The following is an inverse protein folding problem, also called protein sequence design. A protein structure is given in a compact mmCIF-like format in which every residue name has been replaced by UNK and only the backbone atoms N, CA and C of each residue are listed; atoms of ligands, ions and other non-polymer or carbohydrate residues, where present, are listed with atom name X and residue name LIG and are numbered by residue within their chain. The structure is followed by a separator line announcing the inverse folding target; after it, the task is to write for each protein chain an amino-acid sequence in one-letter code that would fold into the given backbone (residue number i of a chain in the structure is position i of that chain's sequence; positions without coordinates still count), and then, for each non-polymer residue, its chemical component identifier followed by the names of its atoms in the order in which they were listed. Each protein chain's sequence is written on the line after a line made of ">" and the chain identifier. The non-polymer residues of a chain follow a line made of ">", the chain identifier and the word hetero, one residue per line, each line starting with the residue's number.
data_IF_117586610296
#
_entry.id   IF_117586610296
#
_cell.length_a   1.000
_cell.length_b   1.000
_cell.length_c   1.000
_cell.angle_alpha   90.00
_cell.angle_beta   90.00
_cell.angle_gamma   90.00
#
_symmetry.space_group_name_H-M   'P 1'
#
loop_
_entity.id
_entity.type
_entity.pdbx_description
1 polymer ?
#
# COMPACT_ATOMS: atom_id res chain seq x y z
N UNK A 1 15.41 13.75 8.65
CA UNK A 1 14.78 12.98 8.00
C UNK A 1 15.05 12.59 6.67
N UNK A 2 15.03 11.21 6.23
CA UNK A 2 15.43 10.33 4.83
C UNK A 2 14.52 11.05 4.08
N UNK A 3 15.06 11.28 2.86
CA UNK A 3 13.75 11.15 1.87
C UNK A 3 14.11 10.02 0.74
N UNK A 4 13.00 9.32 0.55
CA UNK A 4 12.52 8.04 -0.26
C UNK A 4 12.08 8.38 -1.53
N UNK A 5 12.52 8.64 -2.90
CA UNK A 5 12.23 8.93 -4.00
C UNK A 5 11.42 7.66 -4.81
N UNK A 6 11.33 6.50 -4.30
CA UNK A 6 11.06 5.24 -4.61
C UNK A 6 9.45 5.38 -3.57
N UNK A 7 9.47 5.55 -2.53
CA UNK A 7 7.61 6.27 -1.97
C UNK A 7 7.11 7.16 -2.74
N UNK A 8 7.66 8.01 -3.65
CA UNK A 8 7.02 9.14 -4.16
C UNK A 8 5.38 9.09 -4.77
N UNK A 9 4.60 9.76 -5.73
CA UNK A 9 3.87 9.86 -5.97
C UNK A 9 3.91 10.23 -7.49
N UNK A 10 2.99 10.46 -8.13
CA UNK A 10 2.80 11.35 -9.31
C UNK A 10 3.76 10.32 -10.33
N UNK A 11 2.88 8.86 -10.56
CA UNK A 11 3.50 8.06 -11.64
C UNK A 11 2.30 8.06 -12.41
N UNK A 12 3.08 7.29 -13.71
CA UNK A 12 1.73 7.47 -14.47
C UNK A 12 2.12 6.43 -15.39
N UNK A 13 1.31 5.59 -16.28
CA UNK A 13 1.57 4.15 -16.99
C UNK A 13 2.11 2.90 -16.59
N UNK A 14 2.25 3.32 -15.24
CA UNK A 14 3.11 1.69 -14.53
C UNK A 14 2.13 0.47 -15.22
N UNK A 15 3.20 -0.69 -15.44
CA UNK A 15 2.46 -1.82 -15.60
C UNK A 15 1.35 -2.43 -14.73
N UNK A 16 0.35 -2.93 -14.97
CA UNK A 16 -0.74 -3.52 -13.78
C UNK A 16 -1.35 -2.51 -13.35
N UNK A 17 -1.31 -1.28 -13.90
CA UNK A 17 -2.28 -0.24 -13.33
C UNK A 17 -3.75 -0.47 -13.84
N UNK A 18 -4.33 -1.25 -14.71
CA UNK A 18 -5.34 -1.37 -15.41
C UNK A 18 -6.11 -2.51 -14.16
N UNK A 19 -5.34 -3.26 -13.31
CA UNK A 19 -5.72 -4.18 -12.32
C UNK A 19 -6.38 -3.31 -10.90
N UNK A 20 -6.36 -1.94 -11.05
CA UNK A 20 -7.20 -0.61 -9.94
C UNK A 20 -8.24 0.06 -10.63
N UNK A 21 -8.42 -0.85 -11.57
CA UNK A 21 -9.75 0.31 -12.50
C UNK A 21 -10.77 1.21 -11.59
N UNK A 22 -10.95 0.74 -10.78
CA UNK A 22 -12.27 1.08 -9.52
C UNK A 22 -10.97 2.47 -8.95
N UNK A 23 -10.15 2.64 -8.70
CA UNK A 23 -9.82 3.75 -8.28
C UNK A 23 -9.93 4.71 -9.25
N UNK A 24 -10.52 6.41 -8.90
CA UNK A 24 -11.05 6.99 -10.00
C UNK A 24 -9.55 8.33 -10.46
N UNK A 25 -8.54 7.56 -9.39
CA UNK A 25 -7.42 8.66 -10.07
C UNK A 25 -6.43 8.12 -10.60
N UNK A 26 -5.86 8.54 -12.48
CA UNK A 26 -4.92 7.47 -12.99
C UNK A 26 -3.47 7.58 -11.61
N UNK A 27 -3.39 8.70 -11.40
CA UNK A 27 -2.08 8.68 -10.28
C UNK A 27 -2.39 7.38 -9.36
N UNK A 28 -2.97 7.48 -8.73
CA UNK A 28 -3.41 6.39 -7.70
C UNK A 28 -3.31 5.10 -7.87
N UNK A 29 -3.77 4.91 -9.43
CA UNK A 29 -3.55 3.39 -9.95
C UNK A 29 -2.93 3.04 -10.55
N UNK A 30 -1.37 4.09 -11.00
CA UNK A 30 -0.25 3.48 -11.45
C UNK A 30 0.40 3.78 -9.98
N UNK A 31 0.26 4.06 -8.92
CA UNK A 31 0.83 4.28 -7.50
C UNK A 31 0.66 2.80 -6.89
N UNK A 32 -0.74 2.23 -6.89
CA UNK A 32 -1.08 1.07 -6.71
C UNK A 32 -0.44 -0.35 -7.01
N UNK A 33 -0.03 -0.14 -8.67
CA UNK A 33 0.70 -1.03 -9.21
C UNK A 33 2.28 -1.16 -8.60
N UNK A 34 2.78 0.51 -8.92
CA UNK A 34 3.79 0.56 -8.16
C UNK A 34 4.41 -0.31 -6.88
N UNK A 35 3.32 -0.26 -6.29
CA UNK A 35 3.54 -0.46 -4.69
C UNK A 35 4.13 -2.22 -5.03
N UNK A 36 3.61 -3.13 -5.65
CA UNK A 36 4.36 -4.20 -5.47
C UNK A 36 6.27 -4.43 -6.42
N UNK A 37 6.51 -3.73 -6.43
CA UNK A 37 7.83 -3.17 -6.72
C UNK A 37 9.21 -3.89 -5.79
N UNK A 38 10.04 -4.81 -5.82
CA UNK A 38 10.83 -4.67 -5.20
C UNK A 38 11.52 -3.52 -4.24
N UNK A 39 11.47 -2.78 -4.89
CA UNK A 39 12.20 -1.55 -4.56
C UNK A 39 11.48 -0.50 -4.30
N UNK A 40 10.32 -0.06 -4.09
CA UNK A 40 9.03 0.33 -3.52
C UNK A 40 9.05 -0.10 -2.16
N UNK A 41 8.90 -2.28 -1.96
CA UNK A 41 9.04 -3.02 -0.93
C UNK A 41 10.02 -2.50 0.34
N UNK A 42 11.32 -3.00 -0.51
CA UNK A 42 12.55 -2.18 0.21
C UNK A 42 12.64 -0.83 1.03
N UNK A 43 12.23 -0.08 -0.02
CA UNK A 43 12.00 1.43 0.78
C UNK A 43 11.09 1.83 1.88
N UNK A 44 10.00 0.93 1.47
CA UNK A 44 9.03 1.11 2.86
C UNK A 44 9.53 0.24 4.26
N UNK A 45 10.17 -0.76 3.96
CA UNK A 45 10.97 -1.64 5.10
C UNK A 45 12.16 -1.07 5.83
N UNK A 46 12.69 0.04 5.10
CA UNK A 46 13.50 1.10 5.86
C UNK A 46 12.81 1.88 6.37
N UNK A 47 12.08 2.62 6.12
CA UNK A 47 11.43 3.63 6.29
C UNK A 47 10.68 3.41 8.14
N UNK A 48 9.95 2.02 8.05
CA UNK A 48 9.65 1.55 8.95
C UNK A 48 10.62 1.19 10.39
N UNK A 49 11.96 1.24 10.09
CA UNK A 49 12.87 1.00 10.42
C UNK A 49 13.11 1.92 11.57
N UNK A 50 12.59 3.17 11.43
CA UNK A 50 12.21 4.49 12.49
C UNK A 50 11.75 4.34 13.52
N UNK A 51 11.74 4.44 14.52
CA UNK A 51 11.47 4.09 15.79
C UNK A 51 9.63 5.06 15.79
N UNK A 52 9.79 6.41 15.16
CA UNK A 52 8.09 6.72 15.08
C UNK A 52 8.07 7.35 13.58
N UNK A 53 7.97 6.48 12.48
CA UNK A 53 7.99 6.78 11.11
C UNK A 53 6.65 7.86 10.86
N UNK A 54 7.39 8.76 9.84
CA UNK A 54 6.14 9.32 9.19
C UNK A 54 6.35 10.05 7.64
N UNK A 55 5.23 9.99 6.82
CA UNK A 55 5.80 9.74 6.24
C UNK A 55 5.02 11.74 5.02
N UNK A 56 5.47 12.42 4.76
CA UNK A 56 5.25 13.96 4.21
C UNK A 56 4.76 13.92 2.61
N UNK A 57 4.03 14.51 2.94
CA UNK A 57 3.92 15.13 1.15
C UNK A 57 3.43 16.74 0.77
N UNK A 58 3.54 16.97 -0.40
CA UNK A 58 3.21 18.42 -0.03
C UNK A 58 1.96 18.78 -0.13
N UNK A 59 0.63 17.70 -0.47
CA UNK A 59 -0.29 17.46 -0.24
C UNK A 59 -0.85 17.81 0.93
N UNK A 60 -2.08 18.43 1.57
CA UNK A 60 -2.28 18.69 2.52
C UNK A 60 -3.02 17.40 3.14
N UNK A 61 -3.98 17.47 2.22
CA UNK A 61 -5.05 16.34 2.67
C UNK A 61 -4.39 14.97 2.43
N UNK A 62 -4.80 14.02 2.96
CA UNK A 62 -3.69 12.57 3.27
C UNK A 62 -4.84 11.87 2.25
N UNK A 63 -6.03 12.09 2.15
CA UNK A 63 -7.33 11.48 1.08
C UNK A 63 -6.91 11.46 -0.72
N UNK A 64 -6.20 12.92 -0.95
CA UNK A 64 -6.13 13.18 -2.08
C UNK A 64 -4.52 13.02 -2.29
N UNK A 65 -4.16 12.49 -1.48
CA UNK A 65 -2.17 11.76 -1.73
C UNK A 65 -2.28 10.69 -1.86
N UNK A 66 -0.84 10.26 -2.73
CA UNK A 66 -0.47 8.74 -2.69
C UNK A 66 -0.23 7.71 -1.10
N UNK A 67 0.11 8.82 0.14
CA UNK A 67 0.07 8.43 1.24
C UNK A 67 -1.15 7.77 1.86
N UNK A 68 -2.17 8.20 1.38
CA UNK A 68 -3.84 7.03 1.16
C UNK A 68 -3.18 5.34 1.07
N UNK A 69 -2.81 5.35 0.09
CA UNK A 69 -2.07 3.94 -0.46
C UNK A 69 -1.26 3.40 0.32
N UNK A 70 -0.04 3.85 0.80
CA UNK A 70 1.04 3.68 1.84
C UNK A 70 -0.12 3.04 3.23
N UNK A 71 -0.71 4.15 3.97
CA UNK A 71 -1.92 4.07 4.82
C UNK A 71 -2.50 2.74 4.74
N UNK A 72 -3.15 2.41 3.72
CA UNK A 72 -4.04 1.66 3.15
C UNK A 72 -2.85 0.25 3.66
N UNK A 73 -1.91 -0.12 2.89
CA UNK A 73 -1.66 -1.30 3.17
C UNK A 73 -0.71 -1.34 4.10
N UNK A 74 -0.47 -0.49 4.94
CA UNK A 74 0.17 -0.55 6.54
C UNK A 74 -0.87 -0.85 7.23
N UNK A 75 -2.21 -0.28 7.07
CA UNK A 75 -3.07 -0.64 8.39
C UNK A 75 -3.61 -1.99 7.90
N UNK A 76 -3.72 -2.56 6.57
CA UNK A 76 -3.81 -3.96 6.04
C UNK A 76 -3.15 -4.49 6.72
N UNK A 77 -1.99 -4.46 7.06
CA UNK A 77 -0.98 -5.75 7.38
C UNK A 77 -0.72 -5.39 8.98
N UNK A 78 -1.55 -4.83 9.60
CA UNK A 78 -1.77 -4.68 11.18
C UNK A 78 -1.34 -3.89 11.62
N UNK A 79 -0.73 -3.08 10.84
CA UNK A 79 -0.31 -1.43 11.24
C UNK A 79 -0.61 -0.30 12.39
N UNK A 80 -1.30 0.38 13.38
CA UNK A 80 -1.68 1.49 13.50
C UNK A 80 -1.24 2.75 13.09
N UNK A 81 -2.25 3.22 12.32
CA UNK A 81 -2.04 4.86 11.38
C UNK A 81 -3.12 5.27 11.63
N UNK A 82 -2.20 6.62 11.88
CA UNK A 82 -3.09 8.40 12.12
C UNK A 82 -2.28 8.89 11.19
N UNK A 83 -3.41 9.94 10.78
CA UNK A 83 -3.12 11.24 10.00
C UNK A 83 -2.97 12.46 10.92
N UNK A 84 -1.71 12.55 10.61
CA UNK A 84 -1.65 14.40 11.81
C UNK A 84 -2.25 15.46 10.51
N UNK A 85 -3.62 15.68 11.31
CA UNK A 85 -4.04 16.86 10.26
C UNK A 85 -3.57 18.33 11.04
N UNK A 86 -2.78 18.31 12.14
CA UNK A 86 -2.51 19.85 12.71
C UNK A 86 -1.91 19.80 14.11
N UNK A 87 -1.57 20.67 14.54
CA UNK A 87 -0.99 20.56 16.37
C UNK A 87 -2.56 20.10 17.16
N UNK A 88 -2.28 18.93 17.35
CA UNK A 88 -3.54 18.65 18.74
C UNK A 88 -4.60 17.80 17.50
N UNK A 89 -4.47 17.25 16.60
CA UNK A 89 -5.56 16.85 15.09
C UNK A 89 -5.05 15.60 14.86
N UNK A 90 -5.48 14.46 15.13
CA UNK A 90 -5.35 13.52 14.74
C UNK A 90 -6.54 12.82 14.13
N UNK A 91 -6.44 12.00 13.20
CA UNK A 91 -7.22 11.10 12.72
C UNK A 91 -6.80 9.45 12.53
N UNK A 92 -7.82 8.99 12.85
CA UNK A 92 -7.47 7.11 12.63
C UNK A 92 -7.65 6.94 11.08
N UNK A 93 -6.72 6.22 10.45
CA UNK A 93 -7.10 6.05 8.97
C UNK A 93 -8.04 5.04 8.73
N UNK A 94 -9.19 5.21 7.35
CA UNK A 94 -10.27 4.84 6.82
C UNK A 94 -9.92 4.39 5.72
N UNK A 95 -10.20 3.00 5.77
CA UNK A 95 -9.84 2.20 4.11
C UNK A 95 -10.76 2.62 3.13
N UNK A 96 -10.42 2.52 2.00
CA UNK A 96 -11.39 2.66 0.81
C UNK A 96 -12.50 1.81 1.10
N UNK A 97 -14.02 2.24 0.20
CA UNK A 97 -15.00 1.44 0.42
C UNK A 97 -14.20 -0.14 -0.44
N UNK A 98 -13.43 0.22 -1.64
CA UNK A 98 -13.52 -0.91 -2.46
C UNK A 98 -12.43 -1.52 -1.36
N UNK A 99 -11.93 -1.65 -0.25
CA UNK A 99 -10.79 -2.41 -0.26
C UNK A 99 -11.16 -3.72 0.61
N UNK A 100 -10.45 -4.49 0.38
CA UNK A 100 -10.81 -5.86 1.43
C UNK A 100 -9.83 -6.22 1.97
N UNK A 101 -9.41 -6.64 3.25
CA UNK A 101 -8.44 -7.57 4.19
C UNK A 101 -8.50 -8.43 4.23
N UNK A 102 -7.22 -9.43 4.00
CA UNK A 102 -7.77 -10.82 4.22
C UNK A 102 -6.21 -11.62 4.29
N UNK A 103 -5.96 -12.07 5.39
CA UNK A 103 -4.96 -12.49 6.29
C UNK A 103 -3.74 -11.56 5.95
N UNK A 104 -4.16 -10.90 6.68
CA UNK A 104 -3.23 -9.18 6.31
C UNK A 104 -2.29 -8.76 5.10
N UNK A 105 -3.29 -8.93 4.25
CA UNK A 105 -3.09 -8.41 3.03
C UNK A 105 -4.55 -7.68 2.30
N UNK A 106 -3.66 -6.70 1.80
CA UNK A 106 -4.37 -5.54 1.07
C UNK A 106 -5.39 -6.23 -0.74
N UNK A 107 -6.17 -5.73 -0.43
CA UNK A 107 -6.64 -5.84 -2.07
C UNK A 107 -8.12 -4.73 -2.63
N UNK A 108 -7.33 -4.54 -3.55
CA UNK A 108 -8.53 -3.09 -4.15
C UNK A 108 -8.82 -3.83 -5.45
N UNK A 109 -9.89 -3.53 -6.11
CA UNK A 109 -10.40 -3.62 -6.93
C UNK A 109 -10.26 -4.83 -7.32
N UNK A 110 -10.51 -6.02 -6.44
CA UNK A 110 -10.11 -7.62 -6.19
C UNK A 110 -8.95 -7.69 -6.62
N UNK A 111 -7.98 -7.27 -6.68
CA UNK A 111 -6.33 -7.03 -6.59
C UNK A 111 -5.72 -6.92 -5.83
N UNK A 112 -4.46 -7.67 -5.34
CA UNK A 112 -3.49 -7.61 -4.31
C UNK A 112 -3.02 -6.51 -4.60
N UNK A 113 -2.39 -5.58 -3.45
CA UNK A 113 -1.62 -4.52 -3.15
C UNK A 113 -0.13 -4.79 -2.81
N UNK A 114 0.73 -4.34 -3.51
CA UNK A 114 2.33 -4.49 -2.49
C UNK A 114 2.62 -6.06 -2.34
N UNK A 115 2.12 -6.61 -3.42
CA UNK A 115 2.52 -7.77 -3.78
C UNK A 115 2.23 -8.49 -5.78
N UNK A 116 3.02 -9.02 -6.38
CA UNK A 116 3.17 -9.57 -7.52
C UNK A 116 1.71 -10.85 -7.68
N UNK A 117 0.73 -10.37 -8.81
CA UNK A 117 0.05 -11.69 -8.70
C UNK A 117 0.47 -13.27 -8.88
N UNK A 118 1.58 -12.64 -9.05
CA UNK A 118 2.24 -14.30 -9.56
C UNK A 118 3.55 -15.03 -8.52
N UNK A 119 3.56 -14.34 -7.75
CA UNK A 119 4.01 -14.40 -6.26
C UNK A 119 2.94 -14.86 -4.72
N UNK A 120 1.77 -14.44 -5.14
CA UNK A 120 0.89 -14.84 -4.60
C UNK A 120 -0.30 -16.17 -4.74
N UNK A 121 0.15 -16.50 -6.28
CA UNK A 121 -0.79 -18.14 -6.70
C UNK A 121 0.93 -18.69 -6.70
N UNK A 122 1.89 -18.50 -6.53
CA UNK A 122 3.31 -19.37 -5.92
C UNK A 122 2.86 -20.11 -4.53
N UNK A 123 2.80 -18.97 -3.26
CA UNK A 123 2.37 -18.73 -2.20
C UNK A 123 1.04 -19.71 -1.52
N UNK A 124 -0.15 -19.80 -2.76
CA UNK A 124 -1.12 -20.29 -2.61
C UNK A 124 -0.70 -21.49 -3.06
N UNK A 125 -0.19 -22.07 -3.87
CA UNK A 125 0.22 -23.36 -4.10
C UNK A 125 1.51 -24.32 -3.16
N UNK A 126 1.96 -23.58 -2.69
CA UNK A 126 3.08 -23.85 -1.57
C UNK A 126 2.06 -23.92 0.03
N UNK A 127 1.24 -23.59 0.19
CA UNK A 127 -0.10 -23.64 1.11
C UNK A 127 -0.67 -24.80 0.95
N UNK A 128 -1.13 -24.95 -0.19
CA UNK A 128 -2.08 -26.72 -0.80
C UNK A 128 -0.83 -27.82 0.20
N UNK A 129 0.21 -27.02 -0.67
CA UNK A 129 1.26 -28.73 -0.63
C UNK A 129 1.27 -29.08 0.83
N UNK A 130 1.32 -27.93 1.72
CA UNK A 130 1.65 -28.62 3.54
C UNK A 130 0.13 -28.33 3.99
N UNK A 131 -0.98 -28.40 3.69
CA UNK A 131 -2.07 -28.61 3.77
C UNK A 131 -2.10 -29.87 3.49
N UNK A 132 -1.71 -30.76 2.21
CA UNK A 132 -1.59 -31.60 1.93
C UNK A 132 -1.21 -32.99 3.16
N UNK A 133 0.36 -32.31 3.58
CA UNK A 133 0.98 -33.46 4.08
C UNK A 133 0.56 -33.15 5.83
N UNK A 134 -0.78 -33.08 6.33
CA UNK A 134 -1.59 -32.39 7.60
C UNK A 134 -1.90 -33.65 7.63
#
# INVERSE_FOLDING_TARGET
>A
MLFRSELGGRRSGEPGEERFACLGVAAFRSYAARMASPEWQEALGRSLEAERPCFLCAETLWWRCHRRLIAELLAARGQEVVHLLGPGKQQPHRFYDESEVRDGKLYLCGSIVGERPSDVNRLIQRGLFEEGTE
#
